data_IF_863131652437
#
_entry.id   IF_863131652437
#
_cell.length_a   1.000
_cell.length_b   1.000
_cell.length_c   1.000
_cell.angle_alpha   90.00
_cell.angle_beta   90.00
_cell.angle_gamma   90.00
#
_symmetry.space_group_name_H-M   'P 1'
#
loop_
_entity.id
_entity.type
_entity.pdbx_description
1 polymer ?
#
# COMPACT_ATOMS: atom_id res chain seq x y z
N UNK A 1 27.05 22.63 -7.42
CA UNK A 1 26.06 21.58 -7.85
C UNK A 1 25.01 21.10 -6.13
N UNK A 2 23.87 21.30 -6.18
CA UNK A 2 23.42 20.74 -5.29
C UNK A 2 23.33 18.89 -5.27
N UNK A 3 23.64 18.75 -4.14
CA UNK A 3 23.76 17.25 -4.29
C UNK A 3 21.91 16.62 -3.84
N UNK A 4 21.11 16.08 -4.60
CA UNK A 4 20.16 15.20 -4.16
C UNK A 4 20.68 14.48 -3.17
N UNK A 5 20.10 14.76 -2.22
CA UNK A 5 20.38 13.79 -0.70
C UNK A 5 19.31 12.96 -1.15
N UNK A 6 19.23 11.60 -1.92
CA UNK A 6 18.10 10.73 -2.06
C UNK A 6 17.29 10.71 0.07
N UNK A 7 16.23 11.05 0.05
CA UNK A 7 16.15 10.63 1.66
C UNK A 7 15.74 9.25 1.44
N UNK A 8 16.74 8.09 2.17
CA UNK A 8 16.41 6.62 2.26
C UNK A 8 15.24 6.44 2.99
N UNK A 9 14.46 7.35 3.56
CA UNK A 9 13.57 7.05 4.38
C UNK A 9 12.14 7.04 3.39
N UNK A 10 11.85 7.70 2.26
CA UNK A 10 10.76 7.28 1.36
C UNK A 10 10.37 6.22 1.16
N UNK A 11 8.75 5.87 1.54
CA UNK A 11 8.37 4.21 0.78
C UNK A 11 7.99 5.28 -0.67
N UNK A 12 8.98 3.80 -1.78
CA UNK A 12 8.59 4.31 -3.18
C UNK A 12 7.44 4.57 -3.49
N UNK A 13 7.08 5.43 -4.38
CA UNK A 13 5.57 5.74 -5.51
C UNK A 13 5.20 4.73 -5.87
N UNK A 14 4.02 3.81 -5.53
CA UNK A 14 3.34 2.64 -5.93
C UNK A 14 4.13 1.38 -5.65
N UNK A 15 4.56 1.51 -4.41
CA UNK A 15 5.55 0.24 -4.01
C UNK A 15 4.51 -0.75 -3.09
N UNK A 16 4.57 -1.81 -2.87
CA UNK A 16 3.68 -2.48 -2.35
C UNK A 16 3.60 -2.18 -0.75
N UNK A 17 4.86 -1.97 -0.07
CA UNK A 17 4.79 -0.93 1.14
C UNK A 17 3.83 0.18 1.18
N UNK A 18 4.16 0.84 -0.05
CA UNK A 18 3.28 2.24 0.11
C UNK A 18 1.76 1.48 0.69
N UNK A 19 1.32 0.50 -0.20
CA UNK A 19 -0.17 -0.02 0.06
C UNK A 19 -0.23 -0.78 1.05
N UNK A 20 0.39 -1.70 1.92
CA UNK A 20 1.24 -2.04 2.95
C UNK A 20 0.63 -0.95 4.51
N UNK A 21 1.00 0.06 4.14
CA UNK A 21 1.33 1.19 4.78
C UNK A 21 -0.08 2.22 5.28
N UNK A 22 -0.67 2.00 3.80
CA UNK A 22 -2.15 2.97 3.41
C UNK A 22 -2.98 2.37 3.93
N UNK A 23 -3.28 0.61 3.42
CA UNK A 23 -4.17 -0.47 3.86
C UNK A 23 -4.34 0.13 5.90
N UNK A 24 -2.75 -0.31 6.73
CA UNK A 24 -2.76 0.23 7.98
C UNK A 24 -3.44 1.19 8.43
N UNK A 25 -3.00 2.23 8.45
CA UNK A 25 -3.22 3.72 8.55
C UNK A 25 -4.90 3.63 8.65
N UNK A 26 -5.67 3.45 7.26
CA UNK A 26 -7.12 3.85 7.06
C UNK A 26 -7.71 3.35 8.15
N UNK A 27 -7.20 1.90 8.00
CA UNK A 27 -8.14 0.85 8.84
C UNK A 27 -7.89 1.16 10.09
N UNK A 28 -6.38 1.50 10.44
CA UNK A 28 -6.36 2.37 12.57
C UNK A 28 -7.66 3.49 12.78
N UNK A 29 -7.94 5.02 11.39
CA UNK A 29 -8.54 5.86 11.15
C UNK A 29 -9.73 5.43 11.23
N UNK A 30 -10.48 4.84 10.33
CA UNK A 30 -11.90 4.07 10.13
C UNK A 30 -11.94 3.65 11.74
N UNK A 31 -11.31 3.22 12.49
CA UNK A 31 -11.87 2.74 13.55
C UNK A 31 -12.47 3.57 14.85
N UNK A 32 -11.52 4.78 14.32
CA UNK A 32 -11.26 5.56 15.23
C UNK A 32 -12.45 6.75 15.14
N UNK A 33 -12.92 7.03 13.57
CA UNK A 33 -13.95 8.15 12.79
C UNK A 33 -14.97 7.78 13.72
N UNK A 34 -16.02 8.89 14.08
CA UNK A 34 -16.94 8.86 14.74
C UNK A 34 -18.09 9.46 13.49
N UNK A 35 -17.93 10.36 12.78
CA UNK A 35 -18.65 11.02 11.54
C UNK A 35 -18.94 10.07 10.66
N UNK A 36 -20.12 9.61 10.10
CA UNK A 36 -20.46 8.33 9.33
C UNK A 36 -20.28 8.59 7.56
N UNK A 37 -20.32 10.30 7.26
CA UNK A 37 -20.10 10.65 6.13
C UNK A 37 -18.13 10.38 6.05
N UNK A 38 -17.46 10.70 7.03
CA UNK A 38 -16.66 10.42 6.87
C UNK A 38 -15.70 9.24 6.66
N UNK A 39 -16.39 8.37 7.89
CA UNK A 39 -16.59 6.87 7.90
C UNK A 39 -16.85 5.88 6.73
N UNK A 40 -17.87 6.66 5.51
CA UNK A 40 -17.86 5.78 4.55
C UNK A 40 -17.26 6.18 3.46
N UNK A 41 -16.54 7.33 3.29
CA UNK A 41 -15.52 7.89 2.52
C UNK A 41 -14.33 7.26 2.95
N UNK A 42 -13.83 6.79 4.23
CA UNK A 42 -12.46 5.96 4.18
C UNK A 42 -12.96 5.11 4.10
N UNK A 43 -14.13 4.20 4.26
CA UNK A 43 -14.27 2.59 4.16
C UNK A 43 -13.93 2.57 2.64
N UNK A 44 -14.25 3.40 1.74
CA UNK A 44 -14.16 3.14 0.16
C UNK A 44 -12.60 3.43 -0.03
N UNK A 45 -12.44 4.36 0.65
CA UNK A 45 -10.68 4.20 0.20
C UNK A 45 -9.68 3.18 0.65
N UNK A 46 -10.23 2.71 1.99
CA UNK A 46 -9.38 1.72 2.00
C UNK A 46 -9.89 0.32 1.01
N UNK A 47 -11.13 0.21 0.98
CA UNK A 47 -11.82 -0.88 0.07
C UNK A 47 -10.45 -0.94 -1.22
N UNK A 48 -10.56 0.41 -2.02
CA UNK A 48 -9.59 0.80 -2.85
C UNK A 48 -8.40 0.43 -2.81
N UNK A 49 -7.56 1.12 -2.10
CA UNK A 49 -6.33 0.49 -1.54
C UNK A 49 -5.98 -1.09 -1.22
N UNK A 50 -7.03 -1.61 -0.28
CA UNK A 50 -6.71 -3.22 0.03
C UNK A 50 -7.26 -3.89 -1.75
N UNK A 51 -7.83 -3.20 -2.66
CA UNK A 51 -7.61 -4.12 -3.94
C UNK A 51 -6.65 -3.94 -4.74
N UNK A 52 -6.05 -2.73 -4.63
CA UNK A 52 -4.31 -2.37 -5.86
C UNK A 52 -3.19 -3.81 -4.58
N UNK A 53 -3.56 -3.59 -3.50
CA UNK A 53 -2.20 -4.60 -2.75
C UNK A 53 -2.70 -5.21 -2.93
N UNK A 54 -3.49 -6.20 -3.33
CA UNK A 54 -3.92 -7.91 -3.61
C UNK A 54 -3.79 -8.28 -4.93
N UNK A 55 -3.92 -6.95 -6.37
CA UNK A 55 -3.10 -6.85 -7.35
C UNK A 55 -1.65 -7.75 -6.85
N UNK A 56 -1.01 -6.16 -6.54
CA UNK A 56 0.66 -6.59 -5.91
C UNK A 56 1.30 -7.28 -5.57
N UNK A 57 0.43 -8.07 -4.48
CA UNK A 57 1.05 -9.14 -3.76
C UNK A 57 0.63 -10.43 -4.38
N UNK A 58 -0.15 -10.48 -5.70
CA UNK A 58 -0.52 -11.55 -6.25
C UNK A 58 1.19 -11.55 -8.23
N UNK A 59 1.02 -10.29 -7.89
CA UNK A 59 2.37 -10.25 -9.01
C UNK A 59 3.27 -10.50 -8.17
N UNK A 60 3.86 -10.26 -6.99
CA UNK A 60 4.96 -10.76 -6.00
C UNK A 60 5.19 -11.95 -6.35
N UNK A 61 3.80 -12.78 -5.86
CA UNK A 61 4.01 -14.21 -5.71
C UNK A 61 4.29 -14.89 -6.88
N UNK A 62 3.98 -14.30 -8.11
CA UNK A 62 4.49 -15.11 -9.61
C UNK A 62 5.78 -14.92 -10.09
N UNK A 63 6.28 -13.87 -9.54
CA UNK A 63 7.99 -13.12 -9.50
C UNK A 63 8.10 -14.44 -8.85
N UNK A 64 7.97 -14.02 -7.85
CA UNK A 64 8.75 -15.67 -7.09
C UNK A 64 8.57 -16.98 -7.56
N UNK A 65 7.65 -17.68 -7.98
CA UNK A 65 7.34 -18.42 -8.26
C UNK A 65 8.49 -18.73 -9.72
N UNK A 66 8.06 -17.88 -10.87
CA UNK A 66 9.14 -18.05 -11.93
C UNK A 66 10.85 -17.91 -11.63
N UNK A 67 10.91 -17.12 -10.53
CA UNK A 67 12.13 -17.02 -9.97
C UNK A 67 12.97 -18.88 -9.54
N UNK A 68 12.20 -19.13 -8.73
CA UNK A 68 11.72 -20.75 -7.95
C UNK A 68 12.23 -21.59 -9.25
N UNK A 69 11.56 -21.53 -10.50
CA UNK A 69 11.04 -22.52 -11.40
C UNK A 69 12.77 -22.16 -12.49
N UNK A 70 13.07 -20.38 -12.22
CA UNK A 70 14.16 -20.68 -13.21
C UNK A 70 15.39 -21.07 -12.76
N UNK A 71 15.69 -21.40 -11.18
CA UNK A 71 16.79 -21.76 -10.07
C UNK A 71 16.64 -23.74 -10.49
#
# INVERSE_FOLDING_TARGET
MIEQQSHQYAVPHGSIEEYRSAVYFESLWLWKEKDPVCRANMARQLAEFAATLAELEEEEVKKIREQQLAQ
#
